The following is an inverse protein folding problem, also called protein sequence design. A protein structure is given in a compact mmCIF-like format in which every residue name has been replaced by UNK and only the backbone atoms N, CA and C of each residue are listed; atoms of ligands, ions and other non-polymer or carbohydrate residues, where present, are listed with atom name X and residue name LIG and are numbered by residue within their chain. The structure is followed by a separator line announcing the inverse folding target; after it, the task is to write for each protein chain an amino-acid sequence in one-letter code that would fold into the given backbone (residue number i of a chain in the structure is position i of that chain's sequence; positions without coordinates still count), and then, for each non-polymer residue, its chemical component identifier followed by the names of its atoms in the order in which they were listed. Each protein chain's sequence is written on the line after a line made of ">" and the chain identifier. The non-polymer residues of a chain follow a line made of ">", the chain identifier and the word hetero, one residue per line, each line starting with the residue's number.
data_IF_812486314291
#
_entry.id   IF_812486314291
#
_cell.length_a   1.000
_cell.length_b   1.000
_cell.length_c   1.000
_cell.angle_alpha   90.00
_cell.angle_beta   90.00
_cell.angle_gamma   90.00
#
_symmetry.space_group_name_H-M   'P 1'
#
loop_
_entity.id
_entity.type
_entity.pdbx_description
1 polymer ?
#
# COMPACT_ATOMS: atom_id res chain seq x y z
N UNK A 1 33.12 -54.67 52.95
CA UNK A 1 32.38 -54.65 51.57
C UNK A 1 32.17 -53.28 51.59
N UNK A 2 32.44 -52.21 50.62
CA UNK A 2 31.64 -51.19 49.86
C UNK A 2 31.04 -51.07 48.75
N UNK A 3 29.71 -50.87 49.10
CA UNK A 3 29.08 -50.73 47.59
C UNK A 3 29.07 -49.64 47.09
N UNK A 4 29.59 -49.15 45.90
CA UNK A 4 29.59 -48.04 45.44
C UNK A 4 28.33 -48.03 44.00
N UNK A 5 27.58 -47.07 44.58
CA UNK A 5 26.50 -46.56 43.64
C UNK A 5 26.93 -45.80 42.80
N UNK A 6 26.58 -46.44 41.45
CA UNK A 6 26.74 -45.47 39.90
C UNK A 6 25.37 -44.46 39.77
N UNK A 7 25.68 -43.37 39.72
CA UNK A 7 24.56 -42.46 39.43
C UNK A 7 24.49 -41.90 37.41
N UNK A 8 23.97 -42.93 37.01
CA UNK A 8 23.54 -42.44 35.81
C UNK A 8 23.01 -41.88 35.33
N UNK A 9 23.51 -40.46 35.08
CA UNK A 9 22.72 -38.94 34.85
C UNK A 9 22.53 -39.13 33.46
N UNK A 10 21.13 -39.52 33.14
CA UNK A 10 20.13 -39.20 31.82
C UNK A 10 20.14 -37.58 31.19
N UNK A 11 20.92 -37.65 30.30
CA UNK A 11 20.85 -36.03 30.04
C UNK A 11 19.68 -36.00 28.40
N UNK A 12 18.61 -35.56 29.01
CA UNK A 12 18.11 -35.56 28.14
C UNK A 12 17.72 -33.95 27.55
N UNK A 13 18.40 -34.06 26.42
CA UNK A 13 18.47 -32.94 25.13
C UNK A 13 16.96 -32.95 24.81
N UNK A 14 16.54 -32.25 25.09
CA UNK A 14 15.03 -31.64 24.39
C UNK A 14 14.93 -31.06 23.49
N UNK A 15 15.00 -31.27 22.38
CA UNK A 15 14.62 -30.50 21.22
C UNK A 15 13.56 -29.69 21.02
N UNK A 16 14.09 -28.58 21.27
CA UNK A 16 13.03 -27.49 21.06
C UNK A 16 13.10 -27.52 19.78
N UNK A 17 11.82 -27.74 19.12
CA UNK A 17 10.90 -27.88 18.01
C UNK A 17 10.94 -26.75 18.08
N UNK A 18 11.35 -25.69 17.14
CA UNK A 18 10.46 -23.88 17.28
C UNK A 18 9.46 -24.26 16.00
N UNK A 19 8.49 -24.09 16.82
CA UNK A 19 7.48 -24.02 15.89
C UNK A 19 7.61 -22.76 14.70
N UNK A 20 7.69 -23.18 13.92
CA UNK A 20 7.23 -22.22 12.12
C UNK A 20 6.31 -21.64 12.14
N UNK A 21 5.86 -20.58 13.15
CA UNK A 21 5.06 -20.20 12.91
C UNK A 21 4.64 -19.53 11.43
N UNK A 22 3.43 -20.54 11.39
CA UNK A 22 3.04 -20.47 9.74
C UNK A 22 2.00 -19.11 9.69
N UNK A 23 3.02 -17.90 8.98
CA UNK A 23 2.24 -16.54 8.40
C UNK A 23 0.99 -16.94 7.64
N UNK A 24 -0.04 -17.28 7.83
CA UNK A 24 -1.29 -17.28 6.97
C UNK A 24 -1.80 -15.98 6.90
N UNK A 25 -1.43 -15.12 5.95
CA UNK A 25 -1.51 -13.65 5.89
C UNK A 25 -3.27 -13.70 4.90
N UNK A 26 -4.06 -13.35 5.49
CA UNK A 26 -4.83 -12.53 4.52
C UNK A 26 -4.64 -11.59 3.56
N UNK A 27 -3.51 -11.57 4.10
CA UNK A 27 -2.95 -10.13 2.97
C UNK A 27 -2.95 -10.90 1.54
N UNK A 28 -3.60 -10.47 0.29
CA UNK A 28 -3.95 -11.10 -0.69
C UNK A 28 -3.71 -9.82 -2.12
N UNK A 29 -3.32 -8.41 -1.37
CA UNK A 29 -3.09 -7.46 -2.26
C UNK A 29 -1.84 -7.42 -3.36
N UNK A 30 -2.11 -7.65 -4.57
CA UNK A 30 -1.22 -7.52 -5.52
C UNK A 30 -1.22 -5.77 -6.36
N UNK A 31 -0.67 -5.30 -5.99
CA UNK A 31 -0.35 -3.57 -6.65
C UNK A 31 -0.52 -4.00 -8.15
N UNK A 32 -1.30 -2.94 -8.92
CA UNK A 32 -0.67 -2.73 -10.68
C UNK A 32 1.17 -2.91 -10.31
N UNK A 33 1.12 -3.19 -11.99
CA UNK A 33 2.12 -3.17 -12.20
C UNK A 33 3.21 -1.87 -13.48
N UNK A 34 1.56 -1.19 -13.78
CA UNK A 34 2.60 0.15 -14.22
C UNK A 34 1.32 1.49 -13.86
N UNK A 35 2.90 2.11 -13.23
CA UNK A 35 2.67 2.99 -12.09
C UNK A 35 1.50 4.11 -13.45
N UNK A 36 0.63 4.78 -13.27
CA UNK A 36 0.16 5.58 -13.74
C UNK A 36 0.06 7.14 -13.02
N UNK A 37 0.12 7.33 -11.62
CA UNK A 37 0.09 8.57 -10.85
C UNK A 37 0.97 8.03 -9.60
N UNK A 38 1.95 8.93 -8.91
CA UNK A 38 2.65 8.64 -7.98
C UNK A 38 3.01 10.32 -7.24
N UNK A 39 2.16 10.13 -6.07
CA UNK A 39 2.43 11.65 -5.67
C UNK A 39 3.35 11.44 -3.65
N UNK A 40 4.33 12.11 -3.35
CA UNK A 40 4.61 12.03 -2.01
C UNK A 40 4.98 13.25 -1.42
N UNK A 41 4.45 14.19 -2.08
CA UNK A 41 4.77 15.92 -2.00
C UNK A 41 6.23 16.21 -1.91
N UNK A 42 7.26 15.42 -2.46
CA UNK A 42 8.67 15.87 -2.51
C UNK A 42 8.58 16.78 -3.27
N UNK A 43 8.34 17.63 -4.18
CA UNK A 43 8.26 18.73 -5.24
C UNK A 43 7.86 19.79 -4.34
N UNK A 44 7.21 19.35 -3.40
CA UNK A 44 6.19 20.90 -2.94
C UNK A 44 6.77 21.56 -1.71
N UNK A 45 7.15 22.89 -1.75
CA UNK A 45 7.55 23.48 -0.98
C UNK A 45 6.79 23.37 0.55
N UNK A 46 7.38 22.99 1.73
CA UNK A 46 6.98 22.98 3.24
C UNK A 46 5.89 24.52 3.40
N UNK A 47 4.90 24.26 3.74
CA UNK A 47 4.35 25.51 3.83
C UNK A 47 3.44 25.80 2.74
N UNK A 48 3.65 25.66 1.42
CA UNK A 48 2.73 25.47 0.41
C UNK A 48 1.44 24.37 0.15
N UNK A 49 0.97 25.04 -1.03
CA UNK A 49 -0.13 23.52 -1.24
C UNK A 49 0.42 22.78 -3.04
N UNK A 50 0.48 21.64 -2.58
CA UNK A 50 0.54 21.32 -3.56
C UNK A 50 -0.12 21.34 -5.31
N UNK A 51 0.79 22.01 -6.68
CA UNK A 51 0.01 22.81 -7.29
C UNK A 51 -0.49 21.92 -8.84
N UNK A 52 -0.68 20.77 -8.65
CA UNK A 52 -1.31 19.65 -9.31
C UNK A 52 -2.39 19.33 -8.21
N UNK A 53 -2.45 19.77 -7.67
CA UNK A 53 -4.44 19.33 -6.46
C UNK A 53 -5.47 20.77 -6.35
N UNK A 54 -6.59 20.45 -7.00
CA UNK A 54 -7.32 21.17 -6.81
C UNK A 54 -8.29 20.87 -5.78
N UNK A 55 -9.19 21.91 -4.81
CA UNK A 55 -9.71 21.99 -3.49
C UNK A 55 -10.74 23.45 -3.14
N UNK A 56 -11.90 22.83 -2.37
CA UNK A 56 -13.05 24.23 -1.76
C UNK A 56 -11.97 24.35 -0.28
N UNK A 57 -11.00 24.51 -0.26
CA UNK A 57 -10.53 25.09 0.97
C UNK A 57 -9.06 25.00 0.90
N UNK A 58 -8.39 25.18 2.24
CA UNK A 58 -6.49 25.21 2.33
C UNK A 58 -6.09 24.59 3.14
N UNK A 59 -5.01 23.94 2.72
CA UNK A 59 -4.24 22.61 3.21
C UNK A 59 -2.88 23.34 2.93
N UNK A 60 -2.05 22.70 3.52
CA UNK A 60 -0.52 22.58 3.48
C UNK A 60 0.07 21.86 3.86
N UNK A 61 1.26 21.31 2.55
CA UNK A 61 2.78 20.56 2.96
C UNK A 61 3.28 20.98 4.04
N UNK A 62 3.72 19.45 4.91
CA UNK A 62 3.98 19.82 6.26
C UNK A 62 5.39 18.36 6.37
N UNK A 63 6.50 18.65 7.03
CA UNK A 63 7.16 17.43 7.41
C UNK A 63 6.49 17.01 9.08
N UNK A 64 7.05 15.71 9.46
CA UNK A 64 6.67 15.41 10.52
C UNK A 64 7.91 14.82 11.77
N UNK A 65 8.22 15.17 12.95
CA UNK A 65 9.28 14.59 13.43
C UNK A 65 9.55 13.03 13.44
N UNK A 66 8.63 12.53 13.65
CA UNK A 66 8.35 11.07 13.68
C UNK A 66 8.21 10.17 12.57
N UNK A 67 7.84 10.75 11.49
CA UNK A 67 7.64 10.32 10.38
C UNK A 67 8.38 10.88 8.91
N UNK A 68 9.55 10.22 8.04
CA UNK A 68 10.52 10.74 6.89
C UNK A 68 9.20 11.16 5.81
N UNK A 69 9.40 12.33 4.85
CA UNK A 69 8.74 12.17 4.17
C UNK A 69 7.85 13.87 3.97
N UNK A 70 7.18 13.98 3.11
CA UNK A 70 6.53 15.19 3.13
C UNK A 70 4.80 14.71 3.08
N UNK A 71 3.89 15.58 3.61
CA UNK A 71 2.72 15.25 4.19
C UNK A 71 1.43 16.16 3.98
N UNK A 72 0.44 16.05 3.02
CA UNK A 72 -0.19 16.88 2.81
C UNK A 72 -1.51 17.41 4.32
N UNK A 73 -1.12 18.21 5.38
CA UNK A 73 -2.24 18.45 6.11
C UNK A 73 -3.20 18.66 5.65
N UNK A 74 -4.26 18.34 6.31
CA UNK A 74 -5.76 18.49 6.31
C UNK A 74 -6.59 18.96 7.50
N UNK A 75 -6.93 20.06 7.98
CA UNK A 75 -7.35 20.26 9.27
C UNK A 75 -8.35 21.12 9.60
N UNK A 76 -9.51 20.77 8.07
CA UNK A 76 -10.52 21.12 8.19
C UNK A 76 -11.77 20.68 7.51
N UNK A 77 -13.19 20.53 6.93
CA UNK A 77 -14.26 20.36 6.27
C UNK A 77 -14.11 20.77 4.69
N UNK A 78 -13.31 19.91 3.72
CA UNK A 78 -12.74 20.45 2.71
C UNK A 78 -12.86 18.90 1.61
N UNK A 79 -12.21 18.93 0.16
CA UNK A 79 -12.60 17.86 -0.89
C UNK A 79 -11.36 18.58 -1.75
N UNK A 80 -10.34 17.56 -2.08
CA UNK A 80 -9.22 17.78 -2.74
C UNK A 80 -9.05 16.46 -3.97
N UNK A 81 -8.95 17.24 -4.70
CA UNK A 81 -8.56 16.20 -6.07
C UNK A 81 -7.53 16.51 -6.66
N UNK A 82 -6.83 15.04 -6.95
CA UNK A 82 -5.54 15.05 -7.86
C UNK A 82 -5.48 14.86 -9.22
N UNK A 83 -5.31 16.35 -9.85
CA UNK A 83 -5.69 17.03 -11.14
C UNK A 83 -5.10 16.15 -12.24
N UNK A 84 -3.69 15.08 -11.61
CA UNK A 84 -3.01 14.39 -12.17
C UNK A 84 -3.71 13.03 -12.51
N UNK A 85 -4.34 12.73 -11.97
CA UNK A 85 -5.63 11.08 -12.18
C UNK A 85 -6.40 11.95 -13.01
N UNK A 86 -6.12 11.80 -14.32
CA UNK A 86 -7.02 12.05 -15.62
C UNK A 86 -8.47 10.96 -16.00
N UNK A 87 -7.39 9.42 -15.72
CA UNK A 87 -8.61 8.79 -15.83
C UNK A 87 -8.49 7.35 -15.37
N UNK A 88 -9.18 6.46 -14.91
CA UNK A 88 -9.71 5.40 -13.95
C UNK A 88 -9.88 4.11 -14.77
N UNK A 89 -8.80 3.11 -14.86
CA UNK A 89 -9.17 1.99 -15.71
C UNK A 89 -10.42 1.32 -14.53
N UNK A 90 -10.64 0.34 -15.63
CA UNK A 90 -11.55 -1.20 -14.79
C UNK A 90 -11.02 -1.74 -13.55
N UNK A 91 -9.45 -1.60 -14.14
CA UNK A 91 -8.82 -2.77 -12.97
C UNK A 91 -7.76 -1.67 -12.53
N UNK A 92 -7.17 -1.44 -11.61
CA UNK A 92 -6.50 -0.80 -10.69
C UNK A 92 -6.38 -0.59 -9.72
N UNK A 93 -5.16 -0.51 -8.90
CA UNK A 93 -5.09 -0.37 -7.23
C UNK A 93 -4.44 1.05 -6.87
N UNK A 94 -5.06 1.46 -6.27
CA UNK A 94 -4.83 3.01 -5.19
C UNK A 94 -3.99 2.49 -3.82
N UNK A 95 -3.14 3.42 -3.19
CA UNK A 95 -2.41 3.39 -2.23
C UNK A 95 -2.14 4.32 -1.88
N UNK A 96 -2.26 4.58 -0.99
CA UNK A 96 -1.89 6.07 -0.33
C UNK A 96 -1.71 5.63 1.64
N UNK A 97 -0.73 6.50 2.24
CA UNK A 97 -0.63 6.42 3.48
C UNK A 97 -1.41 7.95 4.02
N UNK A 98 -1.98 7.31 5.13
CA UNK A 98 -3.18 8.46 5.88
C UNK A 98 -2.78 8.49 7.74
N UNK A 99 -2.69 9.40 8.42
CA UNK A 99 -1.97 9.89 9.54
C UNK A 99 -3.51 11.29 10.47
N UNK A 100 -3.27 10.69 11.56
CA UNK A 100 -4.02 11.60 12.55
C UNK A 100 -2.94 11.93 13.24
N UNK A 101 -3.03 13.38 14.10
CA UNK A 101 -2.62 13.75 15.30
C UNK A 101 -2.56 13.21 16.56
N UNK A 102 -2.29 13.08 17.65
CA UNK A 102 -1.86 11.72 18.68
C UNK A 102 -3.75 11.78 19.72
N UNK A 103 -4.34 13.25 20.06
CA UNK A 103 -5.29 13.26 20.01
C UNK A 103 -6.54 13.45 19.51
N UNK A 104 -6.21 12.64 18.55
CA UNK A 104 -7.58 13.24 17.74
C UNK A 104 -8.67 12.60 17.70
N UNK A 105 -9.58 13.16 17.72
CA UNK A 105 -11.10 12.68 17.81
C UNK A 105 -11.97 13.66 16.89
N UNK A 106 -12.04 13.18 16.12
CA UNK A 106 -13.10 13.80 14.57
C UNK A 106 -13.71 12.55 13.47
N UNK A 107 -14.26 13.57 12.67
CA UNK A 107 -15.32 12.68 11.56
C UNK A 107 -13.98 11.95 10.50
N UNK A 108 -14.22 11.01 9.82
CA UNK A 108 -13.68 10.06 9.50
C UNK A 108 -13.32 10.91 8.08
N UNK A 109 -12.23 10.41 7.46
CA UNK A 109 -11.63 10.46 6.43
C UNK A 109 -12.10 9.87 4.91
N UNK A 110 -12.71 10.79 4.04
CA UNK A 110 -13.26 10.19 3.27
C UNK A 110 -12.18 9.39 1.78
N UNK A 111 -12.41 8.74 1.33
CA UNK A 111 -11.88 8.57 0.03
C UNK A 111 -13.15 8.02 -1.48
N UNK A 112 -13.07 8.91 -2.36
CA UNK A 112 -14.72 8.89 -3.09
C UNK A 112 -13.73 7.88 -4.54
N UNK A 113 -14.45 7.14 -4.72
CA UNK A 113 -14.27 6.76 -6.69
C UNK A 113 -15.44 7.11 -7.66
N UNK A 114 -15.67 8.27 -8.44
CA UNK A 114 -17.07 8.76 -8.93
C UNK A 114 -16.90 9.13 -10.15
N UNK A 115 -18.19 9.42 -11.06
CA UNK A 115 -18.67 9.46 -12.44
C UNK A 115 -18.76 10.77 -12.29
N UNK A 116 -18.20 11.80 -11.99
CA UNK A 116 -18.14 13.25 -12.25
C UNK A 116 -18.63 13.64 -13.94
N UNK A 117 -19.46 15.11 -14.00
CA UNK A 117 -19.78 15.32 -15.48
C UNK A 117 -18.63 16.57 -16.00
N UNK A 118 -18.30 16.89 -15.13
CA UNK A 118 -17.42 18.27 -15.17
C UNK A 118 -16.30 18.37 -14.06
N UNK A 119 -14.93 19.16 -14.31
CA UNK A 119 -14.10 19.12 -13.22
C UNK A 119 -14.89 20.32 -11.91
N UNK A 120 -15.66 20.80 -11.95
CA UNK A 120 -16.19 21.87 -10.75
C UNK A 120 -17.16 21.22 -10.15
N UNK A 121 -17.51 19.74 -10.50
CA UNK A 121 -17.74 18.54 -9.52
C UNK A 121 -16.77 17.61 -8.42
N UNK A 122 -15.69 17.96 -9.29
CA UNK A 122 -14.39 17.58 -8.17
C UNK A 122 -14.33 18.46 -6.70
N UNK A 123 -14.52 19.06 -6.77
CA UNK A 123 -14.35 20.09 -5.30
C UNK A 123 -15.50 20.67 -4.73
N UNK A 124 -16.79 20.18 -5.23
CA UNK A 124 -18.11 20.62 -4.53
C UNK A 124 -18.97 19.51 -3.63
N UNK A 125 -18.28 19.99 -2.66
CA UNK A 125 -19.16 19.61 -1.36
C UNK A 125 -20.82 18.83 -1.54
N UNK A 126 -21.37 19.76 -1.94
CA UNK A 126 -22.89 18.66 -2.27
C UNK A 126 -22.84 17.97 -3.18
N UNK A 127 -21.40 17.75 -4.19
CA UNK A 127 -22.00 16.52 -4.58
C UNK A 127 -21.33 15.57 -4.09
N UNK A 128 -19.90 16.00 -3.10
CA UNK A 128 -19.58 14.95 -1.88
C UNK A 128 -20.74 14.25 -0.75
N UNK A 129 -21.46 15.14 -0.46
CA UNK A 129 -22.19 14.74 0.52
C UNK A 129 -23.72 14.13 -0.04
N UNK A 130 -24.51 14.60 -1.20
CA UNK A 130 -25.23 13.98 -1.48
C UNK A 130 -25.17 13.31 -3.66
N UNK A 131 -23.79 13.24 -3.27
CA UNK A 131 -23.65 12.33 -4.80
C UNK A 131 -25.26 12.72 -6.11
N UNK A 132 -25.51 14.00 -6.12
CA UNK A 132 -26.28 14.35 -7.28
C UNK A 132 -25.74 14.07 -8.54
N UNK A 133 -26.35 13.34 -9.09
CA UNK A 133 -25.77 13.37 -10.31
C UNK A 133 -24.89 12.22 -10.87
N UNK A 134 -24.27 12.21 -9.99
CA UNK A 134 -22.95 11.06 -10.04
C UNK A 134 -23.02 9.61 -9.59
N UNK A 135 -22.39 8.58 -10.35
CA UNK A 135 -22.21 7.25 -9.29
C UNK A 135 -21.32 7.63 -9.03
N UNK A 136 -21.09 7.38 -6.93
CA UNK A 136 -19.91 7.71 -6.33
C UNK A 136 -20.17 6.02 -5.28
N UNK A 137 -18.43 5.51 -5.80
CA UNK A 137 -18.35 4.69 -4.07
C UNK A 137 -17.52 5.29 -3.47
N UNK A 138 -17.57 5.67 -2.25
CA UNK A 138 -17.85 6.44 -1.03
C UNK A 138 -16.93 5.86 -0.10
N UNK A 139 -16.17 6.12 0.50
CA UNK A 139 -15.36 5.19 1.88
C UNK A 139 -14.52 5.89 2.48
N UNK A 140 -15.18 5.46 4.01
CA UNK A 140 -14.61 6.04 5.19
C UNK A 140 -13.81 5.50 5.92
N UNK A 141 -13.05 5.95 6.57
CA UNK A 141 -11.82 6.08 7.40
C UNK A 141 -11.90 6.38 8.56
N UNK A 142 -12.11 5.95 9.84
CA UNK A 142 -11.63 6.40 11.05
C UNK A 142 -10.63 5.81 11.99
N UNK A 143 -9.96 6.22 12.80
CA UNK A 143 -8.91 5.86 13.46
C UNK A 143 -9.49 4.89 14.33
N UNK A 144 -9.17 4.25 15.54
CA UNK A 144 -9.68 3.57 16.78
C UNK A 144 -9.47 4.55 17.65
N UNK A 145 -10.12 5.03 18.70
CA UNK A 145 -9.91 6.00 19.73
C UNK A 145 -9.66 5.70 21.01
N UNK A 146 -8.68 5.82 21.41
CA UNK A 146 -7.84 5.22 22.38
C UNK A 146 -8.81 4.88 23.91
N UNK A 147 -9.19 3.98 24.11
CA UNK A 147 -10.00 3.49 25.24
C UNK A 147 -11.65 3.84 25.32
N UNK A 148 -11.64 4.20 23.94
CA UNK A 148 -13.00 4.40 24.06
C UNK A 148 -14.37 3.91 22.80
N UNK A 149 -13.29 3.57 21.87
CA UNK A 149 -14.15 2.58 20.30
C UNK A 149 -13.06 2.14 19.27
N UNK A 150 -13.51 1.32 18.49
CA UNK A 150 -12.97 0.59 17.51
C UNK A 150 -12.60 1.49 16.33
N UNK A 151 -11.58 1.56 15.34
CA UNK A 151 -11.93 2.08 14.07
C UNK A 151 -12.78 1.52 13.17
N UNK A 152 -13.44 2.32 12.36
CA UNK A 152 -14.48 1.86 11.90
C UNK A 152 -14.31 2.39 10.28
N UNK A 153 -14.97 1.52 9.08
CA UNK A 153 -14.73 2.05 7.54
C UNK A 153 -16.63 1.63 7.22
N UNK A 154 -16.53 2.72 6.60
CA UNK A 154 -18.16 2.44 5.79
C UNK A 154 -17.41 2.49 4.51
N UNK A 155 -18.61 2.28 3.84
CA UNK A 155 -18.78 1.76 2.26
C UNK A 155 -20.00 1.87 2.04
N UNK A 156 -20.54 3.55 0.69
CA UNK A 156 -21.69 3.26 0.11
C UNK A 156 -21.62 3.51 -0.69
N UNK A 157 -22.28 2.74 -2.02
CA UNK A 157 -22.57 2.98 -3.63
C UNK A 157 -23.84 3.36 -3.87
N UNK A 158 -23.83 3.97 -4.93
CA UNK A 158 -24.56 4.41 -5.72
C UNK A 158 -24.75 5.77 -6.17
N UNK A 159 -26.61 6.04 -6.56
CA UNK A 159 -26.59 7.54 -7.44
C UNK A 159 -28.05 8.02 -7.07
N UNK A 160 -27.63 9.72 -6.80
CA UNK A 160 -28.41 10.43 -6.57
C UNK A 160 -29.36 9.73 -4.88
N UNK A 161 -28.17 9.07 -4.40
CA UNK A 161 -29.22 8.92 -2.67
C UNK A 161 -29.79 7.50 -2.76
N UNK A 162 -29.51 7.02 -3.93
CA UNK A 162 -30.23 5.54 -4.36
C UNK A 162 -28.93 4.82 -3.50
N UNK A 163 -28.92 4.19 -2.92
CA UNK A 163 -27.63 3.03 -2.47
C UNK A 163 -27.77 1.44 -2.66
N UNK A 164 -26.74 1.11 -3.80
CA UNK A 164 -26.71 0.12 -4.15
C UNK A 164 -25.75 -0.82 -3.02
N UNK A 165 -25.11 -0.48 -1.89
CA UNK A 165 -24.18 -0.50 -0.95
C UNK A 165 -24.59 -0.16 0.10
N UNK A 166 -24.22 0.00 1.13
CA UNK A 166 -24.41 0.79 2.64
C UNK A 166 -23.83 -0.02 3.26
N UNK A 167 -22.57 -0.39 3.81
CA UNK A 167 -22.08 -1.43 4.78
C UNK A 167 -21.34 -0.98 5.64
N UNK A 168 -20.92 -1.17 7.08
CA UNK A 168 -20.02 -0.67 7.90
C UNK A 168 -18.87 -1.80 8.28
N UNK A 169 -18.01 -1.45 9.24
CA UNK A 169 -17.08 -2.93 9.74
C UNK A 169 -16.01 -1.72 10.86
N UNK A 170 -16.43 -2.79 11.85
CA UNK A 170 -15.11 -2.10 12.59
C UNK A 170 -13.82 -2.91 12.85
N UNK A 171 -12.61 -2.40 13.21
CA UNK A 171 -11.59 -3.01 12.65
C UNK A 171 -10.36 -2.31 14.01
N UNK A 172 -9.40 -3.32 14.37
CA UNK A 172 -8.45 -2.97 15.52
C UNK A 172 -6.86 -2.53 14.50
N UNK A 173 -6.57 -2.14 13.66
CA UNK A 173 -5.71 -2.58 12.71
C UNK A 173 -5.38 -1.16 12.67
N UNK A 174 -5.59 -0.05 13.09
CA UNK A 174 -5.45 1.47 12.69
C UNK A 174 -5.60 2.42 14.26
N UNK A 175 -5.02 1.75 15.33
CA UNK A 175 -5.07 2.15 16.93
C UNK A 175 -4.20 3.44 16.75
N UNK A 176 -4.65 3.89 18.15
CA UNK A 176 -4.35 5.13 18.23
C UNK A 176 -2.24 5.14 18.62
N UNK A 177 -1.53 4.13 18.30
CA UNK A 177 -0.42 4.05 19.00
C UNK A 177 0.52 5.63 18.84
N UNK A 178 1.67 5.85 18.83
CA UNK A 178 2.22 7.20 18.85
C UNK A 178 2.53 7.62 17.53
N UNK A 179 2.35 6.88 16.56
CA UNK A 179 2.54 7.21 15.18
C UNK A 179 1.11 7.15 14.54
N UNK A 180 0.18 6.76 15.10
CA UNK A 180 -1.52 7.16 13.96
C UNK A 180 -1.11 6.86 12.66
N UNK A 181 -0.75 5.97 12.09
CA UNK A 181 -0.86 5.82 10.37
C UNK A 181 -1.03 4.95 10.02
N UNK A 182 -2.17 4.47 8.88
CA UNK A 182 -2.43 3.50 8.63
C UNK A 182 -1.90 3.66 7.12
N UNK A 183 -1.32 2.71 6.41
CA UNK A 183 -1.57 2.40 5.09
C UNK A 183 -2.74 1.48 4.58
N UNK A 184 -3.51 2.25 3.93
CA UNK A 184 -4.80 2.01 2.79
C UNK A 184 -4.09 1.58 1.69
N UNK A 185 -4.84 0.48 1.00
CA UNK A 185 -5.13 -0.38 -0.24
C UNK A 185 -5.91 -0.71 -0.87
N UNK A 186 -6.59 0.19 -1.80
CA UNK A 186 -7.92 0.00 -2.67
C UNK A 186 -7.71 -0.85 -3.82
N UNK A 187 -7.71 -2.15 -4.58
CA UNK A 187 -7.83 -3.14 -5.36
C UNK A 187 -9.49 -3.05 -6.19
N UNK A 188 -9.77 -2.27 -7.02
CA UNK A 188 -10.42 -2.35 -8.35
C UNK A 188 -10.38 -3.67 -9.25
N UNK A 189 -11.47 -4.58 -9.55
CA UNK A 189 -11.14 -5.30 -10.61
C UNK A 189 -12.56 -5.06 -11.13
N UNK A 190 -12.88 -5.20 -12.25
CA UNK A 190 -14.22 -4.37 -12.79
C UNK A 190 -14.72 -4.02 -12.15
N UNK A 191 -16.07 -4.54 -11.51
CA UNK A 191 -17.15 -4.71 -10.14
C UNK A 191 -16.77 -4.54 -8.88
N UNK A 192 -15.73 -5.31 -8.89
CA UNK A 192 -15.25 -6.00 -7.46
C UNK A 192 -14.48 -4.65 -6.66
N UNK A 193 -14.62 -4.60 -5.60
CA UNK A 193 -13.54 -3.83 -4.58
C UNK A 193 -13.14 -4.01 -3.60
N UNK A 194 -11.78 -4.35 -3.34
CA UNK A 194 -10.98 -5.11 -1.82
C UNK A 194 -10.77 -3.88 -1.38
N UNK A 195 -10.63 -3.54 -0.08
CA UNK A 195 -9.67 -2.76 0.92
C UNK A 195 -9.17 -3.47 1.98
N UNK A 196 -7.75 -2.67 1.86
CA UNK A 196 -6.82 -3.23 3.54
C UNK A 196 -6.45 -2.13 4.03
N UNK A 197 -6.12 -2.23 5.19
CA UNK A 197 -5.51 -1.07 5.90
C UNK A 197 -4.90 -1.54 6.97
N UNK A 198 -3.32 -1.95 6.62
CA UNK A 198 -2.00 -1.82 7.37
C UNK A 198 -1.80 -3.77 6.97
N UNK A 199 -2.68 -3.51 6.18
CA UNK A 199 -2.04 -5.37 5.74
C UNK A 199 -3.26 -6.57 5.98
N UNK A 200 -3.98 -5.93 6.39
CA UNK A 200 -5.38 -6.57 6.42
C UNK A 200 -6.62 -6.18 5.77
N UNK A 201 -7.17 -7.31 5.35
CA UNK A 201 -8.69 -7.15 4.62
C UNK A 201 -9.49 -6.69 5.65
N UNK A 202 -10.01 -5.52 5.15
CA UNK A 202 -11.56 -4.78 6.07
C UNK A 202 -12.90 -4.97 4.95
N UNK A 203 -12.50 -5.04 3.65
CA UNK A 203 -13.59 -5.14 2.62
C UNK A 203 -12.94 -6.05 1.54
N UNK A 204 -14.18 -6.85 1.08
CA UNK A 204 -14.57 -7.25 -0.37
C UNK A 204 -15.57 -7.51 -0.79
N UNK A 205 -15.72 -6.82 -1.76
CA UNK A 205 -17.56 -6.65 -2.15
C UNK A 205 -17.55 -6.85 -3.56
N UNK A 206 -17.87 -7.73 -4.16
CA UNK A 206 -17.90 -8.32 -5.70
C UNK A 206 -18.44 -7.72 -6.43
N UNK A 207 -19.44 -6.56 -6.43
CA UNK A 207 -20.29 -5.69 -7.08
C UNK A 207 -20.75 -4.94 -5.65
N UNK A 208 -20.10 -3.44 -6.78
CA UNK A 208 -19.78 -1.91 -5.41
C UNK A 208 -19.76 -1.03 -6.90
N UNK A 209 -19.50 -1.44 -8.01
CA UNK A 209 -19.12 -0.40 -9.21
C UNK A 209 -19.95 -1.31 -10.05
N UNK A 210 -21.00 -0.01 -10.61
CA UNK A 210 -22.07 0.25 -11.67
C UNK A 210 -20.97 -0.13 -13.37
N UNK A 211 -21.65 -1.66 -14.20
CA UNK A 211 -21.04 -2.15 -14.91
C UNK A 211 -20.96 -1.26 -16.07
N UNK A 212 -22.11 0.01 -16.32
CA UNK A 212 -21.93 0.73 -17.14
C UNK A 212 -21.33 2.43 -17.05
N UNK A 213 -21.08 2.70 -16.03
CA UNK A 213 -20.40 3.66 -15.45
C UNK A 213 -19.16 4.07 -15.48
N UNK A 214 -18.86 4.99 -15.91
CA UNK A 214 -17.32 5.42 -16.47
C UNK A 214 -17.05 5.92 -15.04
N UNK A 215 -16.10 6.00 -14.46
CA UNK A 215 -15.69 6.56 -13.50
C UNK A 215 -14.57 7.18 -13.47
N UNK A 216 -14.41 8.66 -13.49
CA UNK A 216 -13.21 8.87 -14.02
C UNK A 216 -12.67 10.21 -13.00
N UNK A 217 -12.99 10.17 -11.02
CA UNK A 217 -12.24 11.41 -10.52
C UNK A 217 -11.91 10.15 -9.20
N UNK A 218 -10.93 10.46 -8.29
CA UNK A 218 -10.39 10.11 -6.99
C UNK A 218 -11.25 11.15 -6.66
N UNK A 219 -11.12 11.73 -4.98
CA UNK A 219 -11.05 12.79 -4.29
C UNK A 219 -10.96 12.12 -2.86
N UNK A 220 -10.35 12.96 -2.47
CA UNK A 220 -10.22 12.76 -0.83
C UNK A 220 -10.97 13.77 0.42
N UNK A 221 -11.43 13.65 1.00
CA UNK A 221 -11.78 14.27 1.74
C UNK A 221 -11.78 14.51 3.35
N UNK A 222 -11.83 15.11 4.12
CA UNK A 222 -12.10 15.83 5.74
C UNK A 222 -13.52 16.09 5.48
N UNK A 223 -14.72 15.44 6.56
CA UNK A 223 -16.09 15.80 6.84
C UNK A 223 -16.07 16.93 7.73
N UNK A 224 -15.34 17.11 8.33
CA UNK A 224 -15.19 18.34 9.24
C UNK A 224 -14.36 18.19 10.77
N UNK A 225 -14.56 18.63 11.61
CA UNK A 225 -13.24 18.43 12.93
C UNK A 225 -14.46 18.82 14.28
N UNK A 226 -14.12 18.00 15.16
CA UNK A 226 -15.14 18.35 16.31
C UNK A 226 -13.72 19.94 17.49
N UNK A 227 -12.66 19.48 17.22
CA UNK A 227 -11.71 20.35 17.60
C UNK A 227 -10.80 21.08 16.36
N UNK A 228 -10.24 22.31 16.89
CA UNK A 228 -9.42 23.09 15.45
C UNK A 228 -7.97 22.40 15.53
N UNK A 229 -7.72 21.97 16.17
CA UNK A 229 -6.34 21.13 16.63
C UNK A 229 -6.53 19.96 15.77
N UNK A 230 -7.19 18.78 15.15
CA UNK A 230 -7.45 18.01 15.08
C UNK A 230 -7.37 17.88 13.27
N UNK A 231 -6.66 17.14 12.60
CA UNK A 231 -6.19 16.80 11.18
C UNK A 231 -5.70 15.55 10.60
N UNK A 232 -5.74 15.60 9.57
CA UNK A 232 -5.11 14.30 8.91
C UNK A 232 -4.03 14.92 8.03
N UNK A 233 -3.23 13.88 7.74
CA UNK A 233 -2.36 13.63 6.78
C UNK A 233 -2.18 13.03 5.69
N UNK A 234 -2.10 13.48 4.80
CA UNK A 234 -1.98 12.48 3.64
C UNK A 234 -0.75 12.12 2.83
N UNK A 235 -0.24 10.92 2.50
CA UNK A 235 0.82 10.94 1.47
C UNK A 235 1.35 10.05 0.94
N UNK A 236 2.20 9.50 -0.10
CA UNK A 236 2.66 8.34 -0.40
C UNK A 236 1.49 7.53 -1.93
N UNK A 237 0.43 8.79 -2.46
CA UNK A 237 -0.25 8.27 -3.15
C UNK A 237 0.13 7.49 -4.31
N UNK A 238 0.01 6.07 -4.60
CA UNK A 238 0.13 5.51 -5.91
C UNK A 238 -0.89 5.05 -6.71
N UNK A 239 -1.11 5.04 -7.63
CA UNK A 239 -2.25 4.70 -8.38
C UNK A 239 -1.28 4.03 -9.64
N UNK A 240 -1.68 2.34 -9.74
CA UNK A 240 -1.13 1.91 -11.01
C UNK A 240 -2.09 0.89 -11.22
N UNK A 241 -2.25 0.36 -12.66
CA UNK A 241 -2.98 -0.14 -13.82
C UNK A 241 -2.09 -1.65 -13.50
N UNK A 242 -3.09 -2.61 -14.33
CA UNK A 242 -3.05 -4.05 -14.75
C UNK A 242 -3.03 -4.79 -12.99
N UNK A 243 -3.52 -5.92 -13.60
CA UNK A 243 -3.66 -7.57 -12.71
C UNK A 243 -2.34 -8.14 -13.11
N UNK A 244 -1.03 -8.11 -12.23
CA UNK A 244 -0.06 -8.51 -12.83
C UNK A 244 -0.43 -10.21 -13.07
N UNK A 245 0.41 -10.53 -14.38
CA UNK A 245 -0.10 -12.09 -14.75
C UNK A 245 1.41 -12.66 -14.06
N UNK A 246 1.17 -12.52 -12.70
CA UNK A 246 3.15 -12.90 -12.56
C UNK A 246 3.24 -14.20 -13.04
N UNK A 247 2.12 -15.41 -12.98
CA UNK A 247 2.65 -16.79 -13.81
C UNK A 247 3.26 -16.23 -15.13
N UNK A 248 2.39 -15.87 -16.04
CA UNK A 248 2.60 -15.54 -17.29
C UNK A 248 3.95 -14.82 -17.32
N UNK A 249 4.05 -14.28 -16.86
CA UNK A 249 5.54 -13.23 -16.62
C UNK A 249 6.38 -14.26 -16.52
N UNK A 250 6.57 -14.67 -15.35
CA UNK A 250 7.58 -15.44 -14.78
C UNK A 250 7.70 -16.88 -15.59
N UNK A 251 7.00 -17.41 -16.20
CA UNK A 251 6.74 -18.82 -17.08
C UNK A 251 7.47 -18.67 -18.22
N UNK A 252 6.35 -17.65 -18.95
CA UNK A 252 6.32 -17.94 -20.12
C UNK A 252 7.26 -16.63 -20.96
N UNK A 253 7.52 -15.60 -20.16
CA UNK A 253 7.84 -14.41 -20.45
C UNK A 253 9.35 -14.58 -20.12
N UNK A 254 9.44 -15.38 -18.88
CA UNK A 254 10.96 -15.25 -18.51
C UNK A 254 11.53 -14.14 -17.64
N UNK A 255 10.89 -12.73 -17.11
CA UNK A 255 11.28 -11.95 -16.25
C UNK A 255 9.49 -11.17 -15.71
N UNK A 256 9.28 -11.11 -14.52
CA UNK A 256 8.64 -10.13 -13.83
C UNK A 256 9.42 -9.20 -13.17
N UNK A 257 8.74 -7.88 -13.39
CA UNK A 257 9.12 -6.87 -12.95
C UNK A 257 7.56 -6.39 -11.49
N UNK A 258 8.08 -6.02 -10.42
CA UNK A 258 7.45 -5.67 -9.69
C UNK A 258 7.69 -4.26 -8.79
N UNK A 259 6.65 -3.47 -8.52
CA UNK A 259 7.31 -2.60 -7.29
C UNK A 259 6.44 -2.82 -5.80
N UNK A 260 5.83 -4.09 -5.65
CA UNK A 260 4.95 -3.88 -5.02
C UNK A 260 5.78 -4.74 -3.90
N UNK A 261 7.15 -4.96 -3.74
CA UNK A 261 7.76 -5.27 -2.93
C UNK A 261 8.91 -4.14 -2.52
N UNK A 262 8.61 -3.81 -1.27
CA UNK A 262 8.28 -2.70 -0.41
C UNK A 262 9.93 -3.02 0.58
N UNK A 263 10.18 -1.92 0.86
CA UNK A 263 11.00 -2.18 1.92
C UNK A 263 11.16 -0.98 2.82
N UNK A 264 11.53 -0.56 4.28
CA UNK A 264 11.70 0.40 4.94
C UNK A 264 12.78 1.44 4.42
N UNK A 265 12.72 3.03 4.89
CA UNK A 265 13.38 3.67 3.79
C UNK A 265 15.03 3.36 4.35
N UNK A 266 15.85 3.27 3.56
CA UNK A 266 17.51 3.17 3.31
C UNK A 266 17.35 1.73 4.45
N UNK A 267 16.90 0.87 4.20
CA UNK A 267 17.41 -0.63 4.73
C UNK A 267 16.75 -1.98 4.06
N UNK A 268 16.95 -2.99 4.50
CA UNK A 268 16.74 -4.14 3.30
C UNK A 268 15.29 -4.71 4.17
N UNK A 269 14.80 -4.25 5.36
CA UNK A 269 13.54 -4.27 6.20
C UNK A 269 11.74 -4.35 5.23
N UNK A 270 11.65 -5.76 4.50
CA UNK A 270 10.58 -5.89 3.85
C UNK A 270 8.85 -4.92 4.78
N UNK A 271 8.74 -4.26 3.99
CA UNK A 271 7.10 -3.77 4.51
C UNK A 271 6.46 -5.10 4.37
N UNK A 272 5.34 -4.97 5.52
CA UNK A 272 4.29 -6.35 5.38
C UNK A 272 3.45 -6.29 3.78
N UNK A 273 2.89 -4.94 3.18
CA UNK A 273 2.66 -4.78 2.05
C UNK A 273 3.27 -5.69 0.41
N UNK A 274 4.50 -5.85 0.95
CA UNK A 274 5.31 -7.07 0.13
C UNK A 274 4.50 -8.44 0.02
N UNK A 275 4.01 -8.53 1.48
CA UNK A 275 3.92 -10.20 1.09
C UNK A 275 2.82 -10.85 0.40
N UNK A 276 1.97 -9.99 -0.22
CA UNK A 276 0.56 -10.23 -1.24
C UNK A 276 1.49 -10.79 -2.28
N UNK A 277 2.35 -10.12 -3.13
CA UNK A 277 3.63 -10.08 -4.25
C UNK A 277 4.75 -11.43 -4.09
N UNK A 278 4.81 -11.24 -3.04
CA UNK A 278 6.02 -12.51 -2.09
C UNK A 278 5.13 -13.86 -2.27
N UNK A 279 4.37 -14.04 -1.70
CA UNK A 279 3.12 -15.04 -1.88
C UNK A 279 2.69 -15.70 -3.38
N UNK A 280 2.24 -14.61 -3.86
CA UNK A 280 2.03 -14.55 -5.60
C UNK A 280 3.46 -15.80 -6.29
N UNK A 281 4.35 -14.69 -6.06
CA UNK A 281 5.25 -15.42 -6.34
C UNK A 281 5.61 -16.82 -6.45
N UNK A 282 5.92 -16.87 -5.00
CA UNK A 282 6.04 -18.46 -4.15
C UNK A 282 4.93 -19.48 -4.64
N UNK A 283 3.67 -19.19 -5.14
CA UNK A 283 3.14 -19.98 -5.91
C UNK A 283 3.55 -20.15 -7.15
N UNK A 284 3.87 -19.26 -7.87
CA UNK A 284 4.30 -20.04 -9.27
C UNK A 284 5.37 -20.73 -8.94
N UNK A 285 6.81 -20.40 -8.14
CA UNK A 285 7.62 -21.17 -8.38
C UNK A 285 7.34 -22.05 -7.59
N UNK A 286 6.63 -22.76 -7.00
CA UNK A 286 5.98 -23.82 -6.15
C UNK A 286 5.45 -25.24 -7.23
N UNK A 287 4.93 -24.23 -8.14
CA UNK A 287 4.26 -24.82 -9.38
C UNK A 287 4.82 -25.31 -10.50
N UNK A 288 6.09 -24.47 -9.97
CA UNK A 288 7.36 -25.11 -10.96
C UNK A 288 8.50 -25.33 -10.56
N UNK A 289 8.74 -25.83 -9.72
CA UNK A 289 10.00 -26.16 -9.18
C UNK A 289 11.28 -26.45 -9.74
N UNK A 290 11.10 -26.42 -11.30
CA UNK A 290 12.47 -26.28 -11.85
C UNK A 290 12.99 -25.56 -12.61
N UNK A 291 11.75 -24.58 -12.25
CA UNK A 291 12.07 -22.76 -12.61
C UNK A 291 13.26 -22.16 -11.74
N UNK A 292 14.10 -21.78 -12.19
CA UNK A 292 15.75 -21.04 -11.40
C UNK A 292 15.56 -19.73 -12.11
N UNK A 293 15.73 -18.66 -10.81
CA UNK A 293 15.36 -17.16 -11.08
C UNK A 293 16.45 -16.05 -10.18
N UNK A 294 16.79 -15.41 -11.19
CA UNK A 294 17.50 -14.15 -10.52
C UNK A 294 16.89 -13.05 -10.31
N UNK A 295 16.78 -12.92 -9.16
CA UNK A 295 16.22 -11.92 -7.75
C UNK A 295 17.15 -10.23 -8.39
N UNK A 296 16.72 -9.27 -8.72
CA UNK A 296 17.69 -8.44 -8.89
C UNK A 296 17.08 -6.98 -8.35
N UNK A 297 17.77 -6.41 -7.40
CA UNK A 297 17.48 -5.08 -6.93
C UNK A 297 17.36 -3.95 -7.35
N UNK A 298 17.00 -2.85 -7.42
CA UNK A 298 17.03 -1.48 -8.30
C UNK A 298 17.02 -0.83 -6.90
N UNK A 299 17.47 0.54 -7.51
CA UNK A 299 17.14 2.04 -6.04
C UNK A 299 16.64 2.99 -7.71
N UNK A 300 16.22 4.07 -7.04
CA UNK A 300 16.42 5.56 -7.61
C UNK A 300 17.57 5.96 -7.47
N UNK A 301 17.71 6.96 -7.92
CA UNK A 301 19.30 7.95 -8.06
C UNK A 301 19.59 9.06 -7.05
N UNK A 302 18.48 8.79 -5.60
CA UNK A 302 18.90 9.52 -4.96
C UNK A 302 19.91 8.70 -3.50
N UNK A 303 21.34 9.46 -3.02
CA UNK A 303 22.18 9.07 -2.57
C UNK A 303 23.13 9.10 -2.94
N UNK A 304 24.22 7.60 -2.45
CA UNK A 304 25.39 7.72 -3.32
C UNK A 304 25.24 6.54 -4.04
N UNK A 305 26.19 6.20 -5.26
CA UNK A 305 26.23 4.84 -6.14
C UNK A 305 26.87 4.01 -5.06
N UNK A 306 27.57 3.89 -4.51
CA UNK A 306 28.01 2.78 -3.73
C UNK A 306 26.92 2.50 -2.90
N UNK A 307 26.48 3.48 -1.86
CA UNK A 307 25.20 2.79 -1.20
C UNK A 307 24.00 2.61 -1.94
N UNK A 308 23.99 2.66 -2.98
CA UNK A 308 22.51 2.36 -3.63
C UNK A 308 22.81 0.78 -4.35
N UNK A 309 23.82 0.79 -4.93
CA UNK A 309 24.57 -0.89 -5.36
C UNK A 309 24.77 -1.51 -3.93
N UNK A 310 24.89 -1.44 -2.99
CA UNK A 310 24.97 -2.36 -1.57
C UNK A 310 23.54 -2.61 -1.11
N UNK A 311 22.90 -1.58 -0.87
CA UNK A 311 21.06 -1.37 -0.60
C UNK A 311 20.54 -2.39 -1.56
N UNK A 312 20.57 -2.31 -2.85
CA UNK A 312 19.91 -3.20 -3.97
C UNK A 312 20.15 -4.41 -4.00
N UNK A 313 21.14 -5.05 -3.21
CA UNK A 313 22.20 -6.06 -3.49
C UNK A 313 21.49 -6.92 -2.24
N UNK A 314 21.49 -6.03 -1.03
CA UNK A 314 20.92 -6.46 0.76
C UNK A 314 19.08 -6.73 0.75
N UNK A 315 18.52 -6.02 -0.62
CA UNK A 315 16.95 -5.96 -0.56
C UNK A 315 16.83 -7.14 -1.44
N UNK A 316 17.54 -7.48 -2.64
CA UNK A 316 17.39 -9.03 -3.20
C UNK A 316 18.03 -10.17 -2.50
N UNK A 317 18.82 -9.93 -1.67
CA UNK A 317 19.04 -10.72 -0.56
C UNK A 317 17.77 -11.00 0.36
N UNK A 318 17.28 -9.96 0.78
CA UNK A 318 16.03 -10.45 2.06
C UNK A 318 15.15 -10.71 1.40
N UNK A 319 14.66 -10.79 -0.01
CA UNK A 319 13.70 -11.22 -0.52
C UNK A 319 13.55 -12.41 -0.76
N UNK A 320 15.09 -13.53 -1.08
CA UNK A 320 15.09 -14.73 -1.26
C UNK A 320 15.06 -15.28 -0.33
N UNK A 321 15.36 -14.37 1.27
CA UNK A 321 15.71 -15.02 2.31
C UNK A 321 13.95 -15.17 2.86
N UNK A 322 13.28 -14.13 2.59
CA UNK A 322 12.04 -13.98 3.01
C UNK A 322 11.05 -15.51 2.06
N UNK A 323 11.55 -15.80 0.66
CA UNK A 323 10.74 -16.63 0.01
C UNK A 323 11.17 -18.20 0.63
N UNK A 324 12.31 -18.25 0.54
CA UNK A 324 12.68 -19.22 1.85
C UNK A 324 12.32 -19.55 2.62
N UNK A 325 12.59 -18.61 3.99
CA UNK A 325 12.09 -19.35 5.15
C UNK A 325 10.92 -19.21 5.83
N UNK A 326 9.93 -17.93 4.63
CA UNK A 326 8.44 -17.90 5.06
C UNK A 326 7.44 -18.96 4.12
N UNK A 327 8.11 -19.37 2.96
CA UNK A 327 7.17 -19.96 1.67
C UNK A 327 7.77 -21.45 1.61
N UNK A 328 9.10 -22.00 1.87
CA UNK A 328 10.00 -23.17 1.83
C UNK A 328 10.11 -23.24 0.46
N UNK A 329 10.66 -22.05 -0.33
CA UNK A 329 11.09 -22.26 -1.94
C UNK A 329 12.87 -22.91 -1.54
N UNK A 330 12.82 -23.57 -2.82
CA UNK A 330 14.36 -24.36 -2.65
C UNK A 330 15.54 -23.02 -2.92
N UNK A 331 16.65 -22.45 -1.50
CA UNK A 331 17.67 -21.56 -1.95
C UNK A 331 18.13 -21.79 -3.16
N UNK A 332 18.81 -23.15 -3.77
CA UNK A 332 19.31 -23.34 -5.15
C UNK A 332 18.55 -22.81 -6.47
N UNK A 333 17.06 -22.47 -6.05
CA UNK A 333 16.30 -21.87 -7.34
C UNK A 333 16.74 -20.58 -7.19
N UNK A 334 17.36 -19.78 -6.55
CA UNK A 334 17.31 -18.66 -6.78
C UNK A 334 18.49 -17.85 -6.28
N UNK A 335 19.42 -17.16 -7.38
CA UNK A 335 19.92 -16.33 -7.31
C UNK A 335 19.55 -14.70 -7.13
N UNK A 336 20.80 -13.96 -6.04
CA UNK A 336 20.27 -12.44 -5.94
C UNK A 336 21.45 -11.52 -6.76
N UNK A 337 21.30 -10.30 -6.96
CA UNK A 337 21.93 -9.71 -7.62
C UNK A 337 21.31 -8.15 -7.27
N UNK A 338 21.99 -6.94 -7.32
CA UNK A 338 21.73 -5.71 -7.11
C UNK A 338 22.68 -4.62 -8.02
N UNK A 339 22.00 -3.87 -8.54
CA UNK A 339 22.15 -2.59 -9.75
C UNK A 339 22.38 -1.16 -9.25
N UNK A 340 21.62 -1.05 -8.04
CA UNK A 340 21.59 -0.05 -7.46
C UNK A 340 21.20 0.87 -8.33
N UNK A 341 21.05 1.86 -9.25
CA UNK A 341 20.43 2.78 -9.90
C UNK A 341 21.40 2.83 -11.22
N UNK A 342 22.54 2.05 -11.31
CA UNK A 342 22.97 1.76 -12.89
C UNK A 342 22.21 1.42 -13.87
N UNK A 343 20.87 0.49 -13.56
CA UNK A 343 19.54 0.53 -14.91
C UNK A 343 18.81 1.20 -14.20
N UNK A 344 18.11 2.41 -14.79
CA UNK A 344 17.32 2.70 -14.85
C UNK A 344 15.87 2.56 -15.57
N UNK A 345 14.92 2.12 -14.86
CA UNK A 345 13.19 1.89 -15.70
C UNK A 345 13.04 3.21 -16.39
N UNK A 346 13.10 4.13 -15.63
CA UNK A 346 12.52 5.49 -16.25
C UNK A 346 13.73 6.63 -15.77
N UNK A 347 12.66 8.03 -15.90
CA UNK A 347 13.44 9.24 -15.49
C UNK A 347 13.33 9.39 -14.19
N UNK A 348 14.77 9.62 -13.49
CA UNK A 348 15.23 9.65 -12.11
C UNK A 348 14.97 11.20 -12.08
N UNK A 349 14.77 12.54 -12.88
CA UNK A 349 14.11 13.78 -12.67
C UNK A 349 12.88 14.16 -11.97
N UNK A 350 12.05 12.96 -12.15
CA UNK A 350 10.67 12.70 -11.87
C UNK A 350 10.27 12.09 -10.68
N UNK A 351 9.45 12.19 -9.80
CA UNK A 351 8.87 11.17 -8.49
C UNK A 351 8.38 10.10 -8.76
N UNK A 352 7.23 10.10 -10.08
CA UNK A 352 6.75 8.82 -10.20
C UNK A 352 8.04 8.21 -11.50
N UNK A 353 9.11 8.48 -12.05
CA UNK A 353 9.99 7.94 -12.47
C UNK A 353 10.96 7.17 -11.52
N UNK A 354 11.93 8.16 -10.48
CA UNK A 354 12.19 7.49 -9.24
C UNK A 354 11.43 6.20 -8.64
N UNK A 355 9.90 6.30 -8.37
CA UNK A 355 8.93 5.21 -8.06
C UNK A 355 9.39 4.36 -8.86
N UNK A 356 9.34 4.49 -10.35
CA UNK A 356 9.47 3.03 -11.09
C UNK A 356 10.72 2.45 -11.17
N UNK A 357 12.37 3.53 -10.63
CA UNK A 357 13.37 2.75 -10.57
C UNK A 357 13.24 1.90 -9.26
N UNK A 358 12.66 2.29 -8.16
CA UNK A 358 12.79 1.40 -7.10
C UNK A 358 11.52 0.03 -7.14
N UNK A 359 12.39 -1.03 -7.93
CA UNK A 359 11.58 -2.28 -8.29
C UNK A 359 12.86 -3.26 -7.68
N UNK A 360 11.79 -4.32 -7.67
CA UNK A 360 12.88 -6.29 -7.95
C UNK A 360 12.31 -6.22 -9.11
N UNK A 361 13.18 -7.46 -10.05
CA UNK A 361 13.18 -8.01 -10.87
C UNK A 361 13.33 -9.28 -10.37
N UNK A 362 12.51 -10.42 -11.58
CA UNK A 362 12.88 -11.79 -11.36
C UNK A 362 12.87 -12.06 -12.95
N UNK A 363 14.52 -12.53 -12.67
CA UNK A 363 14.94 -12.94 -13.94
C UNK A 363 15.49 -14.38 -14.36
N UNK A 364 14.33 -15.19 -15.23
CA UNK A 364 14.36 -16.92 -15.66
C UNK A 364 15.74 -16.87 -15.83
N UNK A 365 16.51 -17.90 -15.17
CA UNK A 365 17.97 -18.45 -15.67
C UNK A 365 18.13 -19.54 -16.18
#
# INVERSE_FOLDING_TARGET
>A
MKSILFFSVLMCFGLVAMAQQTYYSKYDFVPGDKLIAYEDFSATTVGDFPLKWNTNATAEVVTLNNKPGKWLKINKESVFHPEFITSLPENFTLEFDLGVNPDWNSLPFVVNIASFKSPAEYTDYYHFVSWKGSHTVHMEFQPAKIDQRAGSSKIVAGKNGNHSVNNDVEYKVWDNGPLNFAHVSIWRQKQRLRVYLNGEKIWDIPRVFDSLTKYNAITFAMQGSYKLEDYYVLGNIRLAVGAPDTRNRMVTQGKFVTHGIRFNPNTDSLQVESVGVLKDISNVLKENPNLKFKIVGHTDADGDDKFNADLSKRRAAAVKNFLVQQFGIDPNNLETDGKGESVPADNNNTVAGKANNRRVEFIKL
#
